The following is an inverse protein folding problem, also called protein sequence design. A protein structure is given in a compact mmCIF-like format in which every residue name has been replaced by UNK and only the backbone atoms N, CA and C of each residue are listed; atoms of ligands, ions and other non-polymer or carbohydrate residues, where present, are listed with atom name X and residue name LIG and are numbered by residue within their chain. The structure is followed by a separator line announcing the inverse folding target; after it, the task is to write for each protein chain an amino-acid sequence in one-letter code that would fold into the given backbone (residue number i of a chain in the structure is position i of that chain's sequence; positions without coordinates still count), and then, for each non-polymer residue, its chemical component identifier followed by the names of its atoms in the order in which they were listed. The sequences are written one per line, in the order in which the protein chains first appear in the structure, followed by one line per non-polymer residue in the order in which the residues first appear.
data_IF_115929866833
#
_entry.id   IF_115929866833
#
_cell.length_a   1.000
_cell.length_b   1.000
_cell.length_c   1.000
_cell.angle_alpha   90.00
_cell.angle_beta   90.00
_cell.angle_gamma   90.00
#
_symmetry.space_group_name_H-M   'P 1'
#
loop_
_entity.id
_entity.type
_entity.pdbx_description
1 polymer ?
#
# COMPACT_ATOMS: atom_id res chain seq x y z
N UNK A 1 -2.55 1.65 10.38
CA UNK A 1 -2.82 2.60 9.72
C UNK A 1 -1.19 2.77 8.59
N UNK A 2 -1.52 2.90 7.22
CA UNK A 2 0.09 2.78 6.68
C UNK A 2 0.24 4.45 6.10
N UNK A 3 1.42 4.33 5.73
CA UNK A 3 1.96 5.41 4.96
C UNK A 3 2.37 5.28 3.62
N UNK A 4 1.78 5.74 2.24
CA UNK A 4 2.40 5.34 0.98
C UNK A 4 3.07 6.82 0.35
N UNK A 5 4.03 6.73 0.00
CA UNK A 5 5.06 6.90 -0.79
C UNK A 5 5.58 7.00 -2.06
N UNK A 6 5.28 8.54 -2.76
CA UNK A 6 5.70 8.07 -3.92
C UNK A 6 7.47 8.28 -4.54
N UNK A 7 7.86 8.00 -5.59
CA UNK A 7 9.28 8.24 -5.58
C UNK A 7 9.53 9.89 -5.71
N UNK A 8 8.75 10.87 -6.45
CA UNK A 8 8.35 11.73 -6.44
C UNK A 8 8.20 12.59 -4.91
N UNK A 9 8.56 11.92 -3.86
CA UNK A 9 7.88 12.19 -2.54
C UNK A 9 6.64 12.96 -2.09
N UNK A 10 5.71 12.48 -2.68
CA UNK A 10 4.36 12.56 -2.61
C UNK A 10 3.99 12.00 -1.37
N UNK A 11 3.13 11.70 -0.80
CA UNK A 11 2.64 10.98 0.25
C UNK A 11 1.54 10.86 0.93
N UNK A 12 0.82 10.05 1.03
CA UNK A 12 -0.53 9.88 2.27
C UNK A 12 -1.42 9.01 2.93
N UNK A 13 -1.95 9.46 3.78
CA UNK A 13 -2.36 8.41 5.17
C UNK A 13 -3.08 7.06 3.99
N UNK A 14 -3.00 5.78 4.60
CA UNK A 14 -4.04 4.83 4.01
C UNK A 14 -4.46 4.07 5.07
N UNK A 15 -5.72 3.70 4.91
CA UNK A 15 -6.24 2.31 5.08
C UNK A 15 -6.04 1.43 4.72
N UNK A 16 -5.57 0.25 5.32
CA UNK A 16 -5.10 -1.25 4.52
C UNK A 16 -6.66 -1.87 4.80
N UNK A 17 -7.39 -2.12 3.73
CA UNK A 17 -8.31 -2.76 3.52
C UNK A 17 -8.85 -4.49 3.82
N UNK A 18 -7.59 -4.83 2.93
CA UNK A 18 -7.61 -6.34 2.66
C UNK A 18 -6.29 -6.18 2.14
N UNK A 19 -5.34 -7.07 2.90
CA UNK A 19 -4.03 -7.82 2.87
C UNK A 19 -4.03 -9.37 2.38
N UNK A 20 -3.23 -9.53 1.43
CA UNK A 20 -2.65 -10.86 1.03
C UNK A 20 -1.00 -10.92 0.87
N UNK A 21 -0.73 -12.27 0.96
CA UNK A 21 0.90 -12.20 0.67
C UNK A 21 1.18 -11.11 -0.35
N UNK A 22 0.66 -10.91 -1.53
CA UNK A 22 1.43 -10.53 -3.10
C UNK A 22 0.70 -8.99 -3.08
N UNK A 23 -0.28 -8.46 -2.08
CA UNK A 23 -0.39 -7.42 -2.25
C UNK A 23 -1.62 -6.70 -0.97
N UNK A 24 -2.73 -5.30 -1.54
CA UNK A 24 -3.66 -5.13 -0.92
C UNK A 24 -4.38 -4.16 -1.35
N UNK A 25 -5.57 -3.91 -0.56
CA UNK A 25 -6.08 -3.05 -1.19
C UNK A 25 -6.08 -1.94 -0.18
N UNK A 26 -6.39 -0.54 -0.58
CA UNK A 26 -6.29 0.47 0.45
C UNK A 26 -7.38 1.89 0.12
N UNK A 27 -7.49 2.60 1.52
CA UNK A 27 -8.33 3.93 1.03
C UNK A 27 -7.57 5.38 1.78
N UNK A 28 -6.99 5.75 0.66
CA UNK A 28 -6.54 6.83 0.78
C UNK A 28 -7.24 7.84 -0.14
N UNK A 29 -7.26 9.34 0.39
CA UNK A 29 -7.06 10.74 -0.60
C UNK A 29 -5.73 11.01 -0.73
N UNK A 30 -5.93 10.58 -2.34
CA UNK A 30 -3.90 10.41 -2.87
C UNK A 30 -4.66 10.57 -4.65
N UNK A 31 -4.87 12.05 -4.96
CA UNK A 31 -5.18 12.47 -5.87
C UNK A 31 -3.95 12.32 -7.01
N UNK A 32 -3.14 12.11 -6.28
CA UNK A 32 -1.56 11.78 -7.49
C UNK A 32 -1.59 10.23 -7.55
N UNK A 33 -2.26 9.30 -6.65
CA UNK A 33 -1.84 7.84 -7.16
C UNK A 33 -2.44 7.42 -8.40
N UNK A 34 -1.92 6.77 -8.82
CA UNK A 34 -1.89 6.29 -10.45
C UNK A 34 -1.58 5.18 -10.27
N UNK A 35 -2.48 3.84 -11.44
CA UNK A 35 -2.56 2.74 -12.32
C UNK A 35 -0.46 2.75 -12.61
N UNK A 36 0.09 1.72 -12.08
CA UNK A 36 1.65 1.80 -13.01
C UNK A 36 2.89 2.12 -12.09
N UNK A 37 2.19 3.33 -10.46
CA UNK A 37 3.37 3.76 -10.29
C UNK A 37 3.65 3.25 -9.11
N UNK A 38 5.16 3.07 -9.07
CA UNK A 38 5.56 2.29 -7.86
C UNK A 38 5.67 3.23 -6.85
N UNK A 39 5.55 2.73 -5.37
CA UNK A 39 5.17 3.21 -4.60
C UNK A 39 6.01 2.53 -3.08
N UNK A 40 6.11 2.93 -2.05
CA UNK A 40 6.68 2.39 -0.99
C UNK A 40 5.67 2.19 0.23
N UNK A 41 5.17 1.19 0.38
CA UNK A 41 3.72 1.22 1.42
C UNK A 41 4.47 1.11 3.07
N UNK A 42 4.57 1.66 3.76
CA UNK A 42 5.22 1.98 4.96
C UNK A 42 4.07 1.67 6.18
N UNK A 43 3.92 0.44 6.96
CA UNK A 43 3.01 -0.09 7.92
C UNK A 43 3.23 0.35 9.23
N UNK A 44 4.43 0.08 9.59
CA UNK A 44 5.36 0.82 10.68
C UNK A 44 6.60 0.97 10.31
N UNK A 45 7.10 2.31 11.53
CA UNK A 45 8.51 2.55 11.50
C UNK A 45 9.45 2.05 11.30
N UNK A 46 9.50 0.74 11.44
CA UNK A 46 10.65 -0.28 10.82
C UNK A 46 10.30 -1.16 9.70
N UNK A 47 8.68 -1.32 9.28
CA UNK A 47 8.42 -2.41 7.92
C UNK A 47 8.21 -1.36 7.14
N UNK A 48 8.85 -1.54 5.79
CA UNK A 48 8.09 -0.98 4.51
C UNK A 48 8.00 -2.37 3.43
N UNK A 49 7.57 -2.20 2.52
CA UNK A 49 7.73 -2.52 1.32
C UNK A 49 7.36 -1.57 -0.63
N UNK A 50 8.25 -1.80 -1.29
CA UNK A 50 8.26 -1.92 -2.68
C UNK A 50 6.62 -2.00 -3.02
N UNK A 51 6.14 -1.85 -3.75
CA UNK A 51 4.83 -2.16 -4.68
C UNK A 51 4.74 -1.56 -5.56
N UNK A 52 3.50 -2.00 -6.52
CA UNK A 52 3.09 -1.18 -7.71
C UNK A 52 1.60 -1.09 -7.57
N UNK A 53 1.36 -0.41 -8.15
CA UNK A 53 -0.10 0.66 -8.02
C UNK A 53 -0.60 -0.52 -9.34
N UNK A 54 -2.04 -1.30 -8.94
CA UNK A 54 -2.72 -1.69 -9.87
C UNK A 54 -3.73 -1.23 -10.75
N UNK A 55 -4.42 -0.64 -9.54
CA UNK A 55 -5.52 0.31 -9.69
C UNK A 55 -5.76 1.32 -8.60
N UNK A 56 -6.35 2.23 -9.12
CA UNK A 56 -6.61 3.89 -8.26
C UNK A 56 -8.22 4.37 -8.82
N UNK A 57 -9.12 4.44 -7.99
CA UNK A 57 -10.23 4.94 -8.13
C UNK A 57 -10.99 5.31 -7.09
N UNK A 58 -11.62 7.08 -7.32
CA UNK A 58 -12.35 6.86 -6.11
C UNK A 58 -12.11 7.04 -4.78
N UNK A 59 -11.02 7.38 -4.22
CA UNK A 59 -10.27 7.37 -2.86
C UNK A 59 -9.79 5.85 -2.27
N UNK A 60 -9.75 4.88 -3.19
CA UNK A 60 -9.39 3.64 -3.08
C UNK A 60 -8.12 3.21 -4.37
N UNK A 61 -7.40 2.36 -3.47
CA UNK A 61 -6.44 1.70 -4.34
C UNK A 61 -5.89 0.44 -4.20
N UNK A 62 -5.42 -0.79 -5.00
CA UNK A 62 -5.32 -1.53 -5.07
C UNK A 62 -3.63 -2.06 -5.79
N UNK A 63 -2.75 -2.38 -4.73
CA UNK A 63 -1.60 -2.38 -5.13
C UNK A 63 -0.84 -3.97 -4.58
N UNK A 64 0.43 -4.02 -5.85
CA UNK A 64 0.71 -5.63 -5.62
C UNK A 64 2.69 -5.08 -5.15
N UNK A 65 2.37 -5.94 -4.15
CA UNK A 65 4.23 -6.10 -3.79
C UNK A 65 5.06 -6.68 -4.76
N UNK A 66 6.02 -5.74 -4.67
CA UNK A 66 7.54 -6.05 -6.05
C UNK A 66 7.74 -7.52 -5.46
N UNK A 67 7.77 -7.99 -3.63
CA UNK A 67 8.50 -9.53 -3.56
C UNK A 67 7.03 -9.67 -2.81
N UNK A 68 6.48 -10.60 -2.21
CA UNK A 68 5.35 -11.30 -1.29
C UNK A 68 6.20 -11.18 0.02
N UNK A 69 4.92 -10.72 1.02
CA UNK A 69 5.08 -10.90 2.21
C UNK A 69 5.44 -12.21 2.72
N UNK A 70 4.86 -12.73 4.20
CA UNK A 70 4.91 -14.01 5.11
C UNK A 70 3.26 -13.95 4.81
N UNK A 71 2.59 -14.96 5.59
CA UNK A 71 1.49 -14.91 5.88
C UNK A 71 1.26 -14.49 7.36
N UNK A 72 2.11 -14.39 8.36
CA UNK A 72 2.73 -13.98 9.69
C UNK A 72 2.26 -12.59 9.27
N UNK A 73 3.00 -12.04 8.30
CA UNK A 73 2.88 -10.12 8.40
C UNK A 73 1.73 -10.24 7.46
N UNK A 74 1.01 -10.76 6.78
CA UNK A 74 -0.03 -10.22 6.04
C UNK A 74 -1.43 -10.41 7.23
N UNK A 75 -1.54 -11.24 8.12
CA UNK A 75 -2.69 -11.63 9.34
C UNK A 75 -1.65 -10.09 10.08
N UNK A 76 -1.01 -9.82 10.66
CA UNK A 76 -0.49 -8.45 11.03
C UNK A 76 -1.16 -7.58 10.79
N UNK A 77 -1.08 -7.07 9.40
CA UNK A 77 -1.28 -6.04 8.68
C UNK A 77 -2.93 -5.51 8.54
N UNK A 78 -3.73 -6.93 8.82
CA UNK A 78 -5.25 -6.85 8.48
C UNK A 78 -5.98 -6.52 9.90
N UNK A 79 -5.08 -6.41 10.92
CA UNK A 79 -5.91 -5.86 12.15
C UNK A 79 -5.46 -4.44 12.45
N UNK A 80 -4.78 -3.65 11.43
CA UNK A 80 -4.64 -1.98 11.59
C UNK A 80 -5.19 -1.47 10.68
#
# INVERSE_FOLDING_TARGET
MATIRSASGDRCQARIRDVSVFGCSLVCEAPWLRTGMFVAVQVSADWSIQAVVRWAREGSGGIEFLRPITDAQAREFACE
#
